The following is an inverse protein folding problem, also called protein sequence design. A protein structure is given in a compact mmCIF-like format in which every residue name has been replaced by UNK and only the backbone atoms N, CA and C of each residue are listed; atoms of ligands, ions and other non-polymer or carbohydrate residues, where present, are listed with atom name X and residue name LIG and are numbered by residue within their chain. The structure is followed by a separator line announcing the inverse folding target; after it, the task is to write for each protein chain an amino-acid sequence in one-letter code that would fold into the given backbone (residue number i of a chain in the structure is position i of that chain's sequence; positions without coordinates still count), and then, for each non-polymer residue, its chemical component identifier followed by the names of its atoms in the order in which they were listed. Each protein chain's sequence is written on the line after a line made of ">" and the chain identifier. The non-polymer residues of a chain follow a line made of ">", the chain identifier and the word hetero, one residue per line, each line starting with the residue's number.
data_IF_954944867684
#
_entry.id   IF_954944867684
#
_cell.length_a   1.000
_cell.length_b   1.000
_cell.length_c   1.000
_cell.angle_alpha   90.00
_cell.angle_beta   90.00
_cell.angle_gamma   90.00
#
_symmetry.space_group_name_H-M   'P 1'
#
loop_
_entity.id
_entity.type
_entity.pdbx_description
1 polymer ?
#
# COMPACT_ATOMS: atom_id res chain seq x y z
N UNK A 1 -16.62 11.54 -10.49
CA UNK A 1 -15.03 11.16 -10.08
C UNK A 1 -14.27 9.95 -10.22
N UNK A 2 -13.36 9.72 -11.96
CA UNK A 2 -12.63 8.20 -11.01
C UNK A 2 -12.20 8.05 -9.72
N UNK A 3 -12.97 7.15 -9.52
CA UNK A 3 -11.90 6.55 -8.38
C UNK A 3 -10.32 5.80 -8.55
N UNK A 4 -9.87 6.13 -7.72
CA UNK A 4 -8.10 5.23 -7.92
C UNK A 4 -8.25 4.09 -7.31
N UNK A 5 -7.82 2.94 -7.63
CA UNK A 5 -8.10 1.82 -6.83
C UNK A 5 -6.82 1.49 -6.29
N UNK A 6 -6.43 2.03 -5.20
CA UNK A 6 -4.85 1.34 -3.92
C UNK A 6 -4.84 0.29 -3.53
N UNK A 7 -3.94 -0.33 -3.19
CA UNK A 7 -3.52 -1.22 -2.36
C UNK A 7 -1.74 -1.25 -1.38
N UNK A 8 -2.34 -1.91 -0.50
CA UNK A 8 -1.07 -1.13 0.15
C UNK A 8 -0.44 -2.51 1.12
N UNK A 9 1.00 -2.96 0.64
CA UNK A 9 1.50 -3.55 1.07
C UNK A 9 2.25 -3.47 1.90
N UNK A 10 2.22 -4.45 3.23
CA UNK A 10 3.06 -4.14 4.64
C UNK A 10 2.04 -3.63 5.58
N UNK A 11 1.37 -3.40 6.29
CA UNK A 11 0.44 -3.25 7.47
C UNK A 11 1.34 -3.76 8.97
N UNK A 12 2.25 -3.47 8.70
CA UNK A 12 3.13 -3.24 10.14
C UNK A 12 2.71 -1.44 10.41
N UNK A 13 3.77 -0.70 11.49
CA UNK A 13 3.88 0.24 11.96
C UNK A 13 3.16 1.66 11.10
N UNK A 14 4.16 1.68 9.85
CA UNK A 14 3.92 2.77 8.92
C UNK A 14 2.65 2.47 8.25
N UNK A 15 2.44 1.08 7.89
CA UNK A 15 1.66 1.02 7.35
C UNK A 15 -0.07 0.88 7.11
N UNK A 16 -0.03 0.49 8.77
CA UNK A 16 -1.10 0.56 9.23
C UNK A 16 -1.71 2.04 9.35
N UNK A 17 -0.82 3.03 10.22
CA UNK A 17 -1.23 4.16 10.04
C UNK A 17 -1.21 5.25 8.81
N UNK A 18 -0.69 5.17 7.97
CA UNK A 18 -1.37 5.22 6.24
C UNK A 18 -2.29 4.77 5.86
N UNK A 19 -3.12 3.20 6.38
CA UNK A 19 -4.52 3.25 5.76
C UNK A 19 -5.03 4.17 6.89
N UNK A 20 -4.79 4.01 8.02
CA UNK A 20 -5.88 4.70 8.83
C UNK A 20 -6.27 6.51 8.67
N UNK A 21 -5.31 6.76 8.09
CA UNK A 21 -5.16 8.33 7.59
C UNK A 21 -5.93 8.54 5.59
N UNK A 22 -5.45 6.99 5.02
CA UNK A 22 -6.41 7.32 3.70
C UNK A 22 -7.52 6.67 3.79
N UNK A 23 -8.04 6.00 4.61
CA UNK A 23 -9.58 5.61 5.29
C UNK A 23 -10.69 7.13 5.72
N UNK A 24 -9.76 7.95 6.15
CA UNK A 24 -10.86 9.28 6.63
C UNK A 24 -10.50 10.28 4.99
N UNK A 25 -9.84 9.84 3.99
CA UNK A 25 -9.90 10.17 2.70
C UNK A 25 -10.61 9.35 1.94
N UNK A 26 -11.78 8.95 2.12
CA UNK A 26 -12.42 7.93 1.59
C UNK A 26 -13.74 9.12 1.57
N UNK A 27 -14.63 9.09 0.31
CA UNK A 27 -14.81 10.53 -0.87
C UNK A 27 -14.41 11.23 -1.37
N UNK A 28 -12.99 11.63 -1.39
CA UNK A 28 -12.36 12.43 -2.21
C UNK A 28 -11.35 11.93 -3.73
N UNK A 29 -11.99 10.44 -3.72
CA UNK A 29 -11.74 9.99 -5.32
C UNK A 29 -10.08 8.84 -4.99
N UNK A 30 -10.29 8.79 -3.76
CA UNK A 30 -9.02 7.41 -3.36
C UNK A 30 -9.76 6.46 -2.87
N UNK A 31 -9.89 5.19 -3.26
CA UNK A 31 -10.68 4.22 -2.71
C UNK A 31 -9.17 2.64 -2.31
N UNK A 32 -8.89 2.78 -0.91
CA UNK A 32 -7.67 1.45 -0.77
C UNK A 32 -8.58 0.17 -0.47
N UNK A 33 -8.73 -0.83 -1.82
CA UNK A 33 -9.84 -1.81 -1.85
C UNK A 33 -8.97 -3.16 -1.70
N UNK A 34 -7.63 -3.05 -1.30
CA UNK A 34 -6.65 -4.62 -1.45
C UNK A 34 -5.52 -4.29 -0.16
N UNK A 35 -5.35 -4.91 0.28
CA UNK A 35 -4.15 -5.09 0.83
C UNK A 35 -3.39 -6.36 0.75
N UNK A 36 -1.99 -6.49 1.52
CA UNK A 36 -1.02 -7.32 1.73
C UNK A 36 -0.49 -7.47 2.85
N UNK A 37 -0.79 -8.05 3.53
CA UNK A 37 0.01 -8.29 5.21
C UNK A 37 0.04 -9.75 5.67
N UNK A 38 1.04 -10.66 5.67
CA UNK A 38 1.33 -11.98 6.01
C UNK A 38 1.12 -12.30 7.32
N UNK A 39 1.39 -11.18 8.46
CA UNK A 39 1.49 -11.35 9.69
C UNK A 39 0.30 -10.86 10.64
N UNK A 40 -0.24 -11.46 11.76
CA UNK A 40 -0.89 -10.39 12.40
C UNK A 40 -1.07 -9.14 12.98
N UNK A 41 -1.24 -8.10 12.28
CA UNK A 41 -0.97 -6.82 12.74
C UNK A 41 -2.24 -6.15 12.68
N UNK A 42 -2.44 -5.42 14.12
CA UNK A 42 -3.26 -4.37 14.10
C UNK A 42 -3.84 -3.58 12.83
N UNK A 43 -2.60 -3.78 12.16
CA UNK A 43 -3.29 -2.77 10.75
C UNK A 43 -4.00 -3.88 9.70
N UNK A 44 -3.91 -5.14 9.75
CA UNK A 44 -4.23 -5.60 8.99
C UNK A 44 -5.59 -5.96 9.44
N UNK A 45 -6.11 -6.05 11.19
CA UNK A 45 -7.39 -6.16 12.02
C UNK A 45 -7.97 -4.95 11.41
N UNK A 46 -7.23 -3.66 10.92
CA UNK A 46 -8.18 -2.24 10.65
C UNK A 46 -8.30 -2.27 9.24
N UNK A 47 -7.83 -3.08 8.07
CA UNK A 47 -7.98 -3.00 6.95
C UNK A 47 -9.50 -4.24 6.71
N UNK A 48 -9.52 -5.49 7.32
CA UNK A 48 -9.97 -6.49 7.57
C UNK A 48 -11.64 -5.85 7.82
N UNK A 49 -12.16 -5.01 9.04
CA UNK A 49 -12.72 -3.95 9.80
C UNK A 49 -13.09 -2.86 8.65
N UNK A 50 -12.35 -2.28 7.69
CA UNK A 50 -12.77 -1.34 7.06
C UNK A 50 -13.14 -1.80 5.98
N UNK A 51 -13.14 -3.33 5.36
CA UNK A 51 -13.36 -3.84 4.38
C UNK A 51 -12.82 -4.10 3.05
N UNK A 52 -11.32 -3.73 3.80
CA UNK A 52 -10.53 -3.87 2.52
C UNK A 52 -9.93 -5.25 2.68
N UNK A 53 -10.05 -6.31 1.22
CA UNK A 53 -9.52 -7.26 0.80
C UNK A 53 -7.69 -7.67 1.06
N UNK A 54 -7.83 -8.65 2.40
CA UNK A 54 -6.12 -8.99 2.14
C UNK A 54 -6.55 -9.76 0.96
N UNK A 55 -4.96 -10.23 0.92
CA UNK A 55 -4.72 -10.60 -0.77
C UNK A 55 -3.13 -11.20 -0.39
N UNK A 56 -2.90 -12.23 -0.94
CA UNK A 56 -1.05 -12.79 -1.65
C UNK A 56 -0.96 -11.73 -2.56
N UNK A 57 0.85 -11.51 -2.52
CA UNK A 57 1.24 -10.90 -3.84
C UNK A 57 0.50 -11.45 -5.13
N UNK A 58 0.60 -13.19 -5.44
CA UNK A 58 -0.03 -13.15 -6.54
C UNK A 58 -1.24 -12.74 -6.79
N UNK A 59 -1.88 -12.88 -5.80
CA UNK A 59 -3.31 -12.69 -6.08
C UNK A 59 -4.05 -11.12 -6.28
N UNK A 60 -2.90 -10.39 -5.24
CA UNK A 60 -2.95 -8.91 -6.06
C UNK A 60 -2.47 -8.79 -7.06
N UNK A 61 -1.48 -9.28 -7.73
CA UNK A 61 -1.23 -8.93 -9.09
C UNK A 61 -1.94 -9.80 -10.31
N UNK A 62 -2.82 -10.97 -10.28
CA UNK A 62 -4.20 -11.32 -10.93
C UNK A 62 -5.33 -10.24 -10.94
N UNK A 63 -5.18 -9.40 -10.22
CA UNK A 63 -6.12 -8.34 -10.52
C UNK A 63 -6.16 -7.22 -11.68
N UNK A 64 -5.16 -7.40 -12.18
CA UNK A 64 -4.55 -6.50 -13.28
C UNK A 64 -4.77 -5.37 -12.99
N UNK A 65 -5.87 -4.30 -14.08
CA UNK A 65 -6.13 -3.13 -14.32
C UNK A 65 -7.33 -2.68 -13.08
N UNK A 66 -7.32 -3.79 -12.32
CA UNK A 66 -8.17 -3.04 -10.98
C UNK A 66 -7.51 -2.44 -10.13
N UNK A 67 -5.98 -2.67 -9.82
CA UNK A 67 -5.48 -1.74 -9.24
C UNK A 67 -4.47 -0.55 -10.19
N UNK A 68 -4.41 0.15 -9.73
CA UNK A 68 -3.75 1.45 -10.01
C UNK A 68 -2.59 1.64 -9.68
N UNK A 69 -2.71 1.85 -7.90
CA UNK A 69 -1.31 2.06 -7.87
C UNK A 69 -0.96 0.61 -6.11
N UNK A 70 0.13 0.34 -6.03
CA UNK A 70 0.60 -0.13 -4.81
C UNK A 70 1.11 0.45 -3.87
N UNK A 71 1.06 0.91 -2.95
CA UNK A 71 1.58 1.51 -1.94
C UNK A 71 2.78 0.43 -0.98
N UNK A 72 4.29 0.20 -1.49
CA UNK A 72 4.89 -0.82 -1.08
C UNK A 72 5.45 -0.13 0.63
N UNK A 73 5.00 -0.30 1.45
CA UNK A 73 5.21 0.33 2.69
C UNK A 73 6.20 -1.00 3.52
N UNK A 74 6.46 -2.31 2.91
CA UNK A 74 7.46 -3.31 3.54
C UNK A 74 8.56 -3.36 4.47
N UNK A 75 9.19 -1.89 3.49
CA UNK A 75 10.92 -1.78 3.29
C UNK A 75 11.47 -2.33 2.76
N UNK A 76 11.22 -3.36 2.68
CA UNK A 76 12.06 -4.73 2.38
C UNK A 76 12.49 -4.74 0.66
N UNK A 77 13.58 -4.48 0.47
CA UNK A 77 13.99 -4.47 -1.18
C UNK A 77 13.60 -5.61 -2.46
N UNK A 78 13.53 -6.93 -1.46
CA UNK A 78 13.13 -8.08 -2.10
C UNK A 78 11.83 -8.21 -2.76
N UNK A 79 10.92 -7.20 -1.77
CA UNK A 79 9.71 -7.13 -2.01
C UNK A 79 9.09 -6.37 -3.58
N UNK A 80 9.64 -5.16 -3.46
CA UNK A 80 9.81 -4.31 -4.63
C UNK A 80 10.50 -4.72 -5.75
N UNK A 81 11.53 -5.61 -5.90
CA UNK A 81 12.10 -6.24 -6.55
C UNK A 81 10.92 -7.45 -7.36
N UNK A 82 10.21 -7.73 -6.67
CA UNK A 82 9.38 -9.27 -6.54
C UNK A 82 7.96 -8.46 -7.42
N UNK A 83 7.61 -7.40 -7.05
CA UNK A 83 6.73 -6.70 -7.47
C UNK A 83 6.70 -6.51 -8.56
N UNK A 84 8.07 -5.68 -9.09
CA UNK A 84 8.71 -5.55 -10.65
C UNK A 84 8.15 -6.17 -11.53
N UNK A 85 8.91 -7.59 -11.35
CA UNK A 85 9.18 -8.99 -11.90
C UNK A 85 7.67 -8.94 -12.29
N UNK A 86 6.65 -9.69 -11.32
CA UNK A 86 5.55 -9.96 -11.55
C UNK A 86 4.60 -8.87 -12.57
N UNK A 87 4.70 -7.36 -12.22
CA UNK A 87 3.70 -6.84 -12.78
C UNK A 87 4.72 -6.90 -14.49
N UNK A 88 5.94 -6.92 -14.43
CA UNK A 88 6.20 -7.11 -15.68
C UNK A 88 6.24 -8.03 -16.46
N UNK A 89 6.12 -9.55 -15.94
CA UNK A 89 5.88 -10.71 -16.62
C UNK A 89 4.09 -10.94 -16.47
N UNK A 90 3.07 -10.19 -16.19
CA UNK A 90 2.14 -9.62 -16.55
C UNK A 90 1.52 -9.17 -17.33
N UNK A 91 2.37 -8.35 -18.17
CA UNK A 91 2.15 -6.94 -18.80
C UNK A 91 1.37 -6.03 -18.41
N UNK A 92 1.48 -6.20 -17.16
CA UNK A 92 0.91 -5.23 -16.60
C UNK A 92 1.38 -3.58 -16.25
N UNK A 93 0.86 -2.71 -17.59
CA UNK A 93 1.01 -1.75 -17.51
C UNK A 93 0.38 -0.24 -17.15
N UNK A 94 -0.73 -0.31 -16.31
CA UNK A 94 -1.44 -0.04 -15.32
C UNK A 94 -1.22 0.38 -14.36
N UNK A 95 -0.53 -0.67 -13.33
CA UNK A 95 -0.34 -0.49 -12.00
C UNK A 95 1.08 0.34 -11.75
N UNK A 96 1.11 1.52 -11.07
CA UNK A 96 1.84 1.76 -10.51
C UNK A 96 2.55 1.48 -9.32
N UNK A 97 3.91 1.18 -8.60
CA UNK A 97 4.47 1.00 -7.58
C UNK A 97 5.03 2.24 -6.96
N UNK A 98 3.99 2.69 -5.66
CA UNK A 98 4.36 3.55 -5.27
C UNK A 98 5.25 3.49 -3.74
N UNK A 99 6.80 3.60 -3.96
CA UNK A 99 7.58 3.25 -2.75
C UNK A 99 7.55 3.90 -1.62
N UNK A 100 7.59 3.74 -0.61
CA UNK A 100 7.68 4.07 1.23
C UNK A 100 7.79 5.75 0.94
N UNK A 101 9.27 6.15 0.53
CA UNK A 101 9.13 7.81 0.34
C UNK A 101 8.54 8.35 -0.53
N UNK A 102 7.52 7.87 -1.75
CA UNK A 102 6.44 8.74 -2.14
C UNK A 102 5.14 8.58 -0.61
N UNK A 103 4.86 7.56 -0.42
CA UNK A 103 3.65 7.80 0.82
C UNK A 103 4.75 8.50 1.78
N UNK A 104 5.39 9.04 2.57
CA UNK A 104 5.71 9.52 3.20
C UNK A 104 6.03 11.12 2.45
N UNK A 105 5.91 11.29 1.52
CA UNK A 105 5.79 12.33 0.89
C UNK A 105 3.95 12.81 0.76
N UNK A 106 3.12 11.87 0.34
CA UNK A 106 2.05 12.09 0.53
C UNK A 106 1.50 12.35 1.96
N UNK A 107 2.09 11.80 2.99
CA UNK A 107 1.67 11.67 4.11
C UNK A 107 2.12 13.15 5.11
N UNK A 108 2.69 14.22 4.58
CA UNK A 108 2.85 15.35 4.84
C UNK A 108 1.78 16.70 4.24
N UNK A 109 1.42 15.78 3.22
CA UNK A 109 0.24 16.37 2.40
C UNK A 109 -1.32 16.70 3.16
N UNK A 110 -1.24 14.83 3.75
CA UNK A 110 -2.28 14.78 4.09
C UNK A 110 -2.72 14.52 5.79
N UNK A 111 -1.37 14.80 6.47
CA UNK A 111 -1.73 15.10 8.06
C UNK A 111 -0.59 15.95 8.65
N UNK A 112 -0.74 16.90 9.00
CA UNK A 112 -0.11 17.45 10.36
C UNK A 112 0.67 17.47 11.28
N UNK A 113 0.24 15.67 11.50
CA UNK A 113 1.33 14.73 12.42
C UNK A 113 2.28 13.94 11.75
N UNK A 114 3.41 13.70 12.16
CA UNK A 114 4.55 12.92 11.31
C UNK A 114 4.29 11.37 11.47
N UNK A 115 4.66 11.28 9.98
CA UNK A 115 3.86 9.38 10.13
C UNK A 115 4.55 8.50 11.05
N UNK A 116 4.20 7.65 11.57
CA UNK A 116 5.16 7.12 12.68
C UNK A 116 6.59 6.45 11.78
N UNK A 117 7.78 6.63 12.45
CA UNK A 117 8.90 5.96 12.23
C UNK A 117 9.53 4.26 12.76
N UNK A 118 10.25 3.72 12.47
CA UNK A 118 11.23 2.82 12.31
C UNK A 118 12.27 3.17 12.35
N UNK A 119 12.92 3.16 13.79
CA UNK A 119 14.25 4.17 14.16
C UNK A 119 15.49 3.15 13.68
N UNK A 120 16.32 3.60 13.23
CA UNK A 120 17.39 2.48 12.86
C UNK A 120 17.19 1.59 11.52
N UNK A 121 15.85 1.88 11.19
CA UNK A 121 15.22 1.20 9.76
C UNK A 121 15.80 1.46 8.62
N UNK A 122 17.08 0.94 7.28
CA UNK A 122 17.34 1.59 6.78
C UNK A 122 15.96 0.76 5.83
N UNK A 123 15.28 1.75 5.17
CA UNK A 123 14.78 1.23 3.94
C UNK A 123 15.25 1.60 2.49
N UNK A 124 15.56 0.10 1.96
CA UNK A 124 16.09 0.03 0.77
C UNK A 124 15.62 1.01 -0.90
N UNK A 125 15.32 2.34 -0.21
CA UNK A 125 15.52 3.51 -1.26
C UNK A 125 16.57 3.95 -1.91
#
# INVERSE_FOLDING_TARGET
>A
MQKQQAAIIGLGRVGAAFLDELLCLTGKGVKVAYAVEKNNTPGRALAEAAGVKILSIDELIALGEAVDIIFDLTGIAEVRKELREKLAASNNRNTVIAPESIAHFIWTIMSDTPIPVIEGRKTGY
#
